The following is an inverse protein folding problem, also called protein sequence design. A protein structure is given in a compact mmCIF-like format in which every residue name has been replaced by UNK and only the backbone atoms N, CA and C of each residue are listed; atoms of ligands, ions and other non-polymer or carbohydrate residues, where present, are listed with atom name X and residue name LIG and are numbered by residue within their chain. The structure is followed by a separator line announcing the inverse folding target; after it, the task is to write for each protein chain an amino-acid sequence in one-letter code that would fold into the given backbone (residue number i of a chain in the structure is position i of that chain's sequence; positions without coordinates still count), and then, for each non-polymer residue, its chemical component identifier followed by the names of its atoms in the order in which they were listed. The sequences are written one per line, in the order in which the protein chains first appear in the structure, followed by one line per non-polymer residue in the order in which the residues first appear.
data_IF_331156845005
#
_entry.id   IF_331156845005
#
_cell.length_a   1.000
_cell.length_b   1.000
_cell.length_c   1.000
_cell.angle_alpha   90.00
_cell.angle_beta   90.00
_cell.angle_gamma   90.00
#
_symmetry.space_group_name_H-M   'P 1'
#
loop_
_entity.id
_entity.type
_entity.pdbx_description
1 polymer ?
#
# COMPACT_ATOMS: atom_id res chain seq x y z
N UNK A 1 13.49 6.38 15.56
CA UNK A 1 13.37 6.12 14.17
C UNK A 1 13.08 7.27 13.57
N UNK A 2 13.09 8.39 12.54
CA UNK A 2 12.35 9.12 12.08
C UNK A 2 11.52 9.03 11.14
N UNK A 3 9.94 8.57 11.45
CA UNK A 3 9.03 8.24 10.70
C UNK A 3 8.39 9.55 9.59
N UNK A 4 8.69 9.30 8.31
CA UNK A 4 8.05 9.99 7.09
C UNK A 4 6.42 10.10 7.53
N UNK A 5 5.69 11.29 7.43
CA UNK A 5 4.52 11.99 7.29
C UNK A 5 3.72 12.02 6.35
N UNK A 6 2.33 11.86 6.09
CA UNK A 6 1.99 11.46 4.69
C UNK A 6 0.18 12.20 4.94
N UNK A 7 -0.24 12.79 4.47
CA UNK A 7 -1.46 12.71 4.12
C UNK A 7 -1.60 11.72 3.44
N UNK A 8 -2.81 10.85 3.98
CA UNK A 8 -3.54 9.32 3.72
C UNK A 8 -4.69 9.69 3.10
N UNK A 9 -5.23 8.96 1.94
CA UNK A 9 -6.55 8.44 1.33
C UNK A 9 -6.78 7.06 1.97
N UNK A 10 -7.75 6.87 2.68
CA UNK A 10 -7.83 5.65 2.46
C UNK A 10 -9.57 5.35 1.97
N UNK A 11 -9.61 4.15 0.76
CA UNK A 11 -10.84 3.95 0.15
C UNK A 11 -11.19 2.43 0.40
N UNK A 12 -12.38 2.98 1.56
CA UNK A 12 -13.24 1.69 2.01
C UNK A 12 -14.11 1.41 1.10
N UNK A 13 -14.45 -0.07 1.77
CA UNK A 13 -15.94 -0.92 1.13
C UNK A 13 -16.92 -0.15 0.90
N UNK A 14 -17.65 0.35 1.62
CA UNK A 14 -18.51 0.99 2.31
C UNK A 14 -18.53 1.88 1.00
N UNK A 15 -17.47 2.47 0.06
CA UNK A 15 -17.59 3.95 -0.86
C UNK A 15 -17.32 4.53 -0.01
N UNK A 16 -16.91 5.06 1.03
CA UNK A 16 -16.48 5.82 1.75
C UNK A 16 -14.69 6.69 1.57
N UNK A 17 -14.28 7.59 1.64
CA UNK A 17 -13.11 7.63 1.64
C UNK A 17 -13.00 8.35 2.80
N UNK A 18 -11.76 7.59 3.16
CA UNK A 18 -11.24 8.46 4.82
C UNK A 18 -9.82 8.91 4.61
N UNK A 19 -9.42 10.74 4.95
CA UNK A 19 -8.60 11.43 4.93
C UNK A 19 -8.06 11.97 6.12
N UNK A 20 -6.92 11.23 6.46
CA UNK A 20 -6.08 11.08 7.75
C UNK A 20 -4.36 12.12 7.19
N UNK A 21 -4.24 13.16 8.30
CA UNK A 21 -3.22 14.19 7.60
C UNK A 21 -2.28 13.80 8.65
N UNK A 22 -0.85 13.91 8.07
CA UNK A 22 0.53 13.84 9.28
C UNK A 22 0.22 12.66 10.19
N UNK A 23 -0.44 11.58 9.05
CA UNK A 23 0.23 10.12 9.70
C UNK A 23 1.69 9.61 9.13
N UNK A 24 2.37 9.26 10.28
CA UNK A 24 3.81 8.73 10.30
C UNK A 24 3.20 7.40 9.67
N UNK A 25 4.02 6.82 8.75
CA UNK A 25 3.64 5.65 7.44
C UNK A 25 5.19 4.90 7.35
N UNK A 26 5.32 3.63 7.41
CA UNK A 26 6.21 2.10 7.19
C UNK A 26 5.98 1.89 5.77
N UNK A 27 6.26 1.85 4.85
CA UNK A 27 6.41 0.95 3.43
C UNK A 27 7.61 -0.27 3.52
N UNK A 28 7.13 -1.86 3.77
CA UNK A 28 8.20 -2.62 4.29
C UNK A 28 7.90 -3.89 3.13
N UNK A 29 8.73 -3.56 1.86
CA UNK A 29 8.03 -4.05 0.32
C UNK A 29 8.39 -5.78 0.73
N UNK A 30 7.45 -6.38 -0.13
CA UNK A 30 7.41 -7.75 -0.06
C UNK A 30 8.40 -8.33 -0.63
N UNK A 31 9.10 -9.63 -0.31
CA UNK A 31 9.79 -10.35 -0.70
C UNK A 31 9.83 -10.72 -2.78
N UNK A 32 10.71 -10.41 -3.25
CA UNK A 32 10.26 -10.50 -4.63
C UNK A 32 11.62 -12.14 -4.81
N UNK A 33 10.63 -13.57 -5.29
CA UNK A 33 11.49 -14.15 -5.41
C UNK A 33 11.10 -14.79 -7.05
N UNK A 34 11.85 -15.26 -7.73
CA UNK A 34 12.04 -15.94 -8.71
C UNK A 34 11.36 -17.27 -8.80
N UNK A 35 10.45 -17.53 -9.38
CA UNK A 35 9.84 -18.89 -9.35
C UNK A 35 9.90 -19.56 -11.24
N UNK A 36 10.05 -20.75 -10.88
CA UNK A 36 10.68 -21.63 -12.52
C UNK A 36 9.44 -22.20 -12.52
N UNK A 37 8.20 -22.09 -13.27
CA UNK A 37 7.21 -23.42 -13.48
C UNK A 37 8.03 -24.54 -14.08
N UNK A 38 7.35 -25.72 -13.86
CA UNK A 38 7.03 -26.92 -14.37
C UNK A 38 7.20 -27.02 -15.50
N UNK A 39 6.96 -25.94 -16.48
CA UNK A 39 7.08 -26.07 -17.85
C UNK A 39 8.76 -24.85 -18.38
N UNK A 40 9.63 -24.96 -17.54
CA UNK A 40 10.58 -23.96 -17.83
C UNK A 40 10.07 -22.48 -17.77
N UNK A 41 9.03 -22.25 -17.43
CA UNK A 41 8.25 -20.68 -18.18
C UNK A 41 8.70 -19.85 -16.69
N UNK A 42 9.82 -18.79 -16.52
CA UNK A 42 10.22 -18.56 -15.25
C UNK A 42 9.34 -16.93 -14.94
N UNK A 43 9.00 -17.20 -14.15
CA UNK A 43 8.57 -15.36 -13.62
C UNK A 43 9.06 -14.89 -12.77
N UNK A 44 8.55 -13.71 -12.35
CA UNK A 44 9.35 -12.92 -11.02
C UNK A 44 7.75 -12.85 -10.28
N UNK A 45 7.76 -13.70 -9.26
CA UNK A 45 6.50 -13.20 -7.82
C UNK A 45 7.09 -12.29 -7.25
N UNK A 46 6.41 -11.21 -7.07
CA UNK A 46 6.70 -9.99 -6.27
C UNK A 46 5.12 -10.30 -5.09
N UNK A 47 5.34 -10.08 -3.94
CA UNK A 47 4.65 -10.53 -2.89
C UNK A 47 4.53 -9.23 -2.36
N UNK A 48 3.37 -9.19 -1.64
CA UNK A 48 2.54 -7.98 -1.51
C UNK A 48 3.39 -7.70 0.29
N UNK A 49 3.76 -6.54 -0.18
CA UNK A 49 4.59 -6.05 1.08
C UNK A 49 3.61 -5.70 2.31
N UNK A 50 4.00 -4.83 3.19
CA UNK A 50 3.40 -4.59 4.87
C UNK A 50 3.28 -2.91 4.66
N UNK A 51 2.07 -1.95 4.57
CA UNK A 51 2.24 -0.54 4.76
C UNK A 51 1.48 -0.51 6.45
N UNK A 52 2.53 0.30 7.26
CA UNK A 52 2.04 0.65 8.36
C UNK A 52 1.52 1.81 8.53
N UNK A 53 0.17 2.13 9.19
CA UNK A 53 0.10 3.64 8.96
C UNK A 53 -0.22 3.98 10.65
N UNK A 54 0.26 4.48 11.53
CA UNK A 54 0.54 4.88 12.82
C UNK A 54 -0.90 5.75 13.20
N UNK A 55 -2.03 5.04 13.30
CA UNK A 55 -3.24 6.00 13.33
C UNK A 55 -3.95 4.80 14.27
N UNK A 56 -5.42 5.58 14.78
CA UNK A 56 -6.15 4.94 15.52
C UNK A 56 -7.02 3.92 14.20
N UNK A 57 -7.48 2.91 14.87
CA UNK A 57 -8.68 2.55 14.00
C UNK A 57 -10.17 3.39 13.32
N UNK A 58 -9.77 3.40 12.14
CA UNK A 58 -10.91 4.44 12.05
C UNK A 58 -11.82 3.28 10.91
N UNK A 59 -13.32 4.22 11.03
CA UNK A 59 -14.38 3.16 10.41
C UNK A 59 -13.73 2.80 9.04
N UNK A 60 -14.33 1.44 8.72
CA UNK A 60 -14.00 0.75 7.29
C UNK A 60 -12.56 0.59 7.17
N UNK A 61 -11.92 0.67 8.25
CA UNK A 61 -10.44 0.34 8.03
C UNK A 61 -9.71 -1.34 7.55
N UNK A 62 -10.65 -1.87 8.25
CA UNK A 62 -10.46 -3.50 7.62
C UNK A 62 -11.03 -3.77 6.25
N UNK A 63 -11.93 -3.29 5.79
CA UNK A 63 -12.22 -3.09 4.29
C UNK A 63 -11.91 -2.06 3.29
N UNK A 64 -10.51 -1.55 3.59
CA UNK A 64 -9.70 -0.39 2.55
C UNK A 64 -8.92 -1.55 1.25
N UNK A 65 -9.14 -1.00 0.46
CA UNK A 65 -8.76 -1.62 -0.76
C UNK A 65 -8.19 -0.96 -1.63
N UNK A 66 -7.99 0.74 -1.20
CA UNK A 66 -6.89 1.49 -1.89
C UNK A 66 -6.62 2.33 -0.83
N UNK A 67 -4.80 3.10 -1.03
CA UNK A 67 -4.74 3.87 0.02
C UNK A 67 -3.73 4.60 -0.73
N UNK A 68 -3.80 6.05 -0.78
CA UNK A 68 -3.00 7.25 -1.46
C UNK A 68 -2.53 7.97 -0.33
N UNK A 69 -1.20 8.22 -0.92
CA UNK A 69 0.05 8.51 0.24
C UNK A 69 0.75 10.01 -0.57
N UNK A 70 0.37 10.60 -0.03
CA UNK A 70 0.80 12.14 -0.20
C UNK A 70 1.51 13.09 0.43
N UNK A 71 2.99 12.88 0.30
CA UNK A 71 4.05 13.63 1.32
C UNK A 71 4.14 14.77 1.00
N UNK A 72 4.88 15.56 1.61
CA UNK A 72 4.95 16.88 1.40
C UNK A 72 6.10 17.65 0.45
N UNK A 73 7.30 16.35 0.56
CA UNK A 73 8.77 16.67 0.20
C UNK A 73 8.80 14.96 -1.16
N UNK A 74 7.80 14.75 -1.64
CA UNK A 74 8.23 13.91 -2.78
C UNK A 74 8.28 14.72 -4.18
N UNK A 75 9.09 14.27 -4.57
CA UNK A 75 9.45 13.87 -5.72
C UNK A 75 8.53 13.40 -6.90
N UNK A 76 7.63 14.05 -7.46
CA UNK A 76 6.77 13.06 -8.08
C UNK A 76 5.92 12.03 -7.18
N UNK A 77 4.11 12.33 -7.56
CA UNK A 77 3.22 11.33 -7.79
C UNK A 77 2.80 11.06 -6.34
N UNK A 78 1.35 10.97 -6.38
CA UNK A 78 0.20 10.34 -5.44
C UNK A 78 0.95 9.01 -5.50
N UNK A 79 1.46 8.15 -4.38
CA UNK A 79 1.69 6.81 -4.33
C UNK A 79 0.65 6.16 -3.82
N UNK A 80 0.08 5.24 -5.15
CA UNK A 80 -0.93 4.68 -5.08
C UNK A 80 -0.60 2.80 -4.39
N UNK A 81 -1.60 2.56 -3.07
CA UNK A 81 -1.05 1.61 -2.64
C UNK A 81 -2.58 0.64 -3.29
N UNK A 82 -2.38 -0.72 -3.34
CA UNK A 82 -3.61 -1.83 -3.87
C UNK A 82 -3.28 -2.79 -2.51
N UNK A 83 -4.51 -2.71 -2.08
CA UNK A 83 -4.29 -3.83 -0.46
C UNK A 83 -4.39 -4.88 -0.80
N UNK A 84 -4.00 -5.92 -1.39
CA UNK A 84 -3.96 -7.31 -1.43
C UNK A 84 -4.13 -8.30 -0.36
N UNK A 85 -5.97 -8.97 -0.43
CA UNK A 85 -6.10 -9.58 0.84
C UNK A 85 -6.25 -11.19 0.37
N UNK A 86 -5.53 -11.13 -0.90
CA UNK A 86 -5.64 -12.88 -1.36
C UNK A 86 -4.58 -13.89 0.06
N UNK A 87 -4.01 -13.46 0.39
CA UNK A 87 -3.07 -13.84 1.25
C UNK A 87 -2.82 -13.61 2.93
N UNK A 88 -3.38 -12.34 2.57
CA UNK A 88 -3.18 -11.70 4.69
C UNK A 88 -4.17 -10.76 4.55
N UNK A 89 -4.71 -10.62 5.86
CA UNK A 89 -5.65 -9.58 6.11
C UNK A 89 -4.92 -8.16 6.89
N UNK A 90 -5.85 -7.53 6.57
CA UNK A 90 -4.84 -5.96 7.88
C UNK A 90 -4.80 -6.49 9.25
N UNK A 91 -3.61 -6.21 10.10
CA UNK A 91 -3.91 -6.24 11.11
C UNK A 91 -3.59 -5.09 11.92
N UNK A 92 -3.83 -5.31 13.25
CA UNK A 92 -3.43 -3.86 14.30
C UNK A 92 -2.71 -4.38 15.27
N UNK A 93 -1.38 -3.79 15.65
CA UNK A 93 -0.21 -3.79 16.13
C UNK A 93 0.34 -2.59 16.67
N UNK A 94 0.61 -2.45 18.40
CA UNK A 94 1.10 -1.55 18.32
C UNK A 94 1.10 -0.12 18.59
N UNK A 95 -0.49 0.56 17.90
CA UNK A 95 -0.62 1.23 17.53
C UNK A 95 -0.14 1.41 15.80
N UNK A 96 -0.48 0.48 15.56
CA UNK A 96 -0.09 0.57 13.46
C UNK A 96 -0.95 -0.06 13.55
N UNK A 97 -2.06 0.62 12.17
CA UNK A 97 -2.79 -0.57 11.13
C UNK A 97 -1.77 -0.76 9.88
N UNK A 98 -1.78 -1.91 10.08
CA UNK A 98 -0.95 -2.66 8.81
C UNK A 98 -1.92 -3.63 8.11
N UNK A 99 -1.45 -3.12 6.86
CA UNK A 99 -1.96 -3.38 5.29
C UNK A 99 -1.51 -4.01 4.12
N UNK A 100 -1.76 -5.57 4.09
CA UNK A 100 -1.10 -6.07 2.84
C UNK A 100 -1.12 -5.47 2.01
N UNK A 101 -0.30 -4.51 1.45
CA UNK A 101 -0.16 -3.73 0.09
C UNK A 101 0.78 -3.77 -0.90
N UNK A 102 0.55 -3.28 -1.88
CA UNK A 102 1.21 -3.41 -3.48
C UNK A 102 1.28 -1.77 -3.98
N UNK A 103 2.48 -0.72 -3.73
CA UNK A 103 2.23 -0.15 -4.81
C UNK A 103 2.00 -0.28 -6.32
N UNK A 104 1.06 0.34 -6.16
CA UNK A 104 0.75 0.89 -8.16
C UNK A 104 1.50 1.55 -8.39
N UNK A 105 2.35 1.31 -9.19
CA UNK A 105 3.52 2.15 -10.38
C UNK A 105 2.34 2.68 -11.35
N UNK A 106 1.68 3.90 -11.06
CA UNK A 106 1.96 4.76 -11.97
C UNK A 106 2.76 4.49 -12.96
N UNK A 107 2.47 3.87 -14.18
CA UNK A 107 3.65 3.64 -15.20
C UNK A 107 2.47 5.38 -15.51
N UNK A 108 3.80 6.50 -15.88
CA UNK A 108 3.09 7.37 -16.85
C UNK A 108 2.69 7.05 -18.09
N UNK A 109 1.55 6.89 -18.43
CA UNK A 109 1.16 6.41 -19.75
C UNK A 109 2.02 7.49 -20.43
N UNK A 110 2.67 6.81 -21.15
CA UNK A 110 3.25 6.83 -22.42
C UNK A 110 2.33 6.67 -23.90
N UNK A 111 1.50 7.70 -24.18
CA UNK A 111 0.91 7.95 -25.67
C UNK A 111 2.18 7.67 -26.40
N UNK A 112 1.67 6.32 -26.64
CA UNK A 112 2.79 6.02 -28.06
C UNK A 112 2.32 6.84 -29.40
N UNK A 113 3.01 7.47 -29.85
CA UNK A 113 2.95 7.88 -31.39
C UNK A 113 1.87 7.85 -32.03
#
# INVERSE_FOLDING_TARGET
MEYKKAEIVAHTGDGEKIRLSDIPFHFSPGERSPYIGADNSGGIVQRAGWLGLQTEAFQGWYGTHIIELTYPNGRDGDHVFEVKRNFKNPIQEDGWLWFPAMPLGVTPYSEHD
#
